data_IF_323752100529
#
_entry.id   IF_323752100529
#
_cell.length_a   1.000
_cell.length_b   1.000
_cell.length_c   1.000
_cell.angle_alpha   90.00
_cell.angle_beta   90.00
_cell.angle_gamma   90.00
#
_symmetry.space_group_name_H-M   'P 1'
#
loop_
_entity.id
_entity.type
_entity.pdbx_description
1 polymer ?
#
# COMPACT_ATOMS: atom_id res chain seq x y z
N UNK A 1 30.00 -11.48 -14.19
CA UNK A 1 29.29 -10.26 -13.77
C UNK A 1 28.06 -10.17 -13.99
N UNK A 2 26.94 -10.59 -13.40
CA UNK A 2 25.77 -10.56 -13.34
C UNK A 2 24.66 -9.84 -12.77
N UNK A 3 25.14 -8.45 -13.73
CA UNK A 3 24.23 -7.09 -13.28
C UNK A 3 22.65 -7.17 -13.62
N UNK A 4 21.77 -6.70 -12.55
CA UNK A 4 20.12 -6.76 -13.08
C UNK A 4 19.48 -7.93 -12.08
N UNK A 5 19.17 -8.14 -10.95
CA UNK A 5 18.07 -8.35 -10.40
C UNK A 5 17.86 -7.05 -9.78
N UNK A 6 16.74 -6.11 -9.96
CA UNK A 6 16.68 -4.77 -9.48
C UNK A 6 15.90 -4.81 -8.41
N UNK A 7 16.60 -5.15 -7.28
CA UNK A 7 16.05 -4.40 -5.82
C UNK A 7 15.98 -3.09 -6.04
N UNK A 8 14.79 -2.48 -5.86
CA UNK A 8 14.69 -1.32 -5.14
C UNK A 8 14.84 -1.26 -3.97
N UNK A 9 16.36 -1.66 -3.30
CA UNK A 9 16.82 -1.46 -1.86
C UNK A 9 15.72 -0.12 -1.56
N UNK A 10 14.40 0.15 -0.98
CA UNK A 10 13.89 1.05 -0.53
C UNK A 10 14.95 1.57 0.63
N UNK A 11 15.00 3.15 0.17
CA UNK A 11 15.96 3.90 1.70
C UNK A 11 14.76 4.33 2.18
N UNK A 12 14.52 3.25 3.20
CA UNK A 12 13.38 3.40 4.60
C UNK A 12 14.29 4.66 5.28
N UNK A 13 15.49 4.67 4.96
CA UNK A 13 16.22 5.49 5.65
C UNK A 13 15.74 7.05 5.38
N UNK A 14 15.91 7.26 4.12
CA UNK A 14 15.70 8.64 3.50
C UNK A 14 14.00 8.72 3.75
N UNK A 15 13.27 7.67 3.75
CA UNK A 15 11.87 8.47 3.73
C UNK A 15 11.75 8.92 5.27
N UNK A 16 11.82 8.24 6.42
CA UNK A 16 11.74 8.93 7.61
C UNK A 16 12.76 10.29 7.72
N UNK A 17 13.74 10.13 7.16
CA UNK A 17 14.58 11.41 7.15
C UNK A 17 13.74 12.76 6.15
N UNK A 18 13.30 12.82 5.29
CA UNK A 18 12.67 13.09 4.76
C UNK A 18 10.56 13.82 5.45
N UNK A 19 10.47 12.87 6.25
CA UNK A 19 9.49 12.90 7.06
C UNK A 19 9.57 14.07 8.16
N UNK A 20 11.54 14.05 8.68
CA UNK A 20 11.34 14.53 9.68
C UNK A 20 11.41 13.72 11.01
N UNK A 21 11.25 12.26 10.98
CA UNK A 21 10.77 11.23 11.92
C UNK A 21 12.39 10.88 12.34
N UNK A 22 12.20 10.14 13.61
CA UNK A 22 13.12 8.84 13.81
C UNK A 22 12.42 7.97 13.88
N UNK A 23 13.69 6.75 13.74
CA UNK A 23 13.19 5.34 13.66
C UNK A 23 11.92 4.82 13.94
N UNK A 24 11.57 5.47 15.51
CA UNK A 24 10.99 4.86 16.26
C UNK A 24 9.34 5.09 15.88
N UNK A 25 9.53 6.50 15.82
CA UNK A 25 8.34 7.22 15.19
C UNK A 25 7.62 6.64 14.14
N UNK A 26 8.72 6.54 13.01
CA UNK A 26 8.76 5.86 11.90
C UNK A 26 8.21 4.03 11.69
N UNK A 27 8.66 3.62 12.43
CA UNK A 27 7.89 2.28 13.05
C UNK A 27 7.09 2.51 13.34
N UNK A 28 5.75 2.88 14.10
CA UNK A 28 4.83 2.83 14.72
C UNK A 28 3.87 3.47 13.63
N UNK A 29 4.10 4.86 12.80
CA UNK A 29 3.62 5.38 11.52
C UNK A 29 3.68 4.06 10.40
N UNK A 30 4.70 2.88 10.45
CA UNK A 30 4.96 1.90 9.26
C UNK A 30 4.01 1.07 9.81
N UNK A 31 3.64 0.53 11.04
CA UNK A 31 2.46 -0.16 11.47
C UNK A 31 1.61 -0.26 11.16
N UNK A 32 0.72 1.39 11.53
CA UNK A 32 -0.22 1.94 11.42
C UNK A 32 -0.91 1.63 10.18
N UNK A 33 -0.09 2.07 9.06
CA UNK A 33 -0.17 2.43 7.84
C UNK A 33 -0.83 0.80 7.12
N UNK A 34 0.06 -0.39 7.83
CA UNK A 34 0.14 -1.94 7.24
C UNK A 34 -1.67 -2.30 8.26
N UNK A 35 -1.82 -1.92 8.83
CA UNK A 35 -3.21 -2.09 9.45
C UNK A 35 -4.05 -1.88 8.94
N UNK A 36 -4.01 -0.36 8.80
CA UNK A 36 -5.12 0.33 7.90
C UNK A 36 -5.35 -0.15 6.65
N UNK A 37 -3.88 -0.49 5.97
CA UNK A 37 -3.92 -0.42 4.68
C UNK A 37 -4.91 -2.48 4.07
N UNK A 38 -4.21 -3.64 4.93
CA UNK A 38 -4.80 -4.62 5.03
C UNK A 38 -6.22 -4.60 5.57
N UNK A 39 -6.54 -3.90 6.59
CA UNK A 39 -7.96 -3.74 6.71
C UNK A 39 -9.11 -3.40 5.22
N UNK A 40 -8.42 -1.75 5.30
CA UNK A 40 -8.96 -1.45 3.90
C UNK A 40 -8.81 -2.80 2.44
N UNK A 41 -7.79 -3.13 2.30
CA UNK A 41 -7.69 -4.39 1.50
C UNK A 41 -8.56 -5.56 1.41
N UNK A 42 -9.01 -5.62 2.82
CA UNK A 42 -10.07 -7.22 3.18
C UNK A 42 -11.71 -6.08 2.80
N UNK A 43 -11.32 -5.22 3.03
CA UNK A 43 -13.16 -4.16 2.65
C UNK A 43 -12.78 -4.47 1.12
N UNK A 44 -11.78 -4.00 0.64
CA UNK A 44 -12.22 -3.59 -1.04
C UNK A 44 -12.21 -5.33 -1.87
N UNK A 45 -11.80 -6.27 -1.28
CA UNK A 45 -12.12 -7.65 -1.78
C UNK A 45 -13.67 -8.08 -1.16
N UNK A 46 -14.04 -8.24 -0.18
CA UNK A 46 -15.59 -7.89 0.32
C UNK A 46 -16.17 -7.10 -0.92
N UNK A 47 -16.30 -5.73 -1.17
CA UNK A 47 -17.28 -5.07 -1.81
C UNK A 47 -17.16 -5.43 -3.24
N UNK A 48 -15.92 -5.91 -3.59
CA UNK A 48 -16.10 -6.14 -5.15
C UNK A 48 -16.82 -7.60 -5.25
N UNK A 49 -16.98 -8.51 -4.25
CA UNK A 49 -17.38 -9.65 -4.03
C UNK A 49 -19.44 -9.81 -4.22
N UNK A 50 -19.64 -8.09 -3.50
CA UNK A 50 -20.92 -8.21 -3.29
C UNK A 50 -21.36 -6.89 -4.43
N UNK A 51 -20.33 -6.93 -5.54
CA UNK A 51 -20.51 -6.08 -6.58
C UNK A 51 -20.74 -4.34 -6.33
N UNK A 52 -20.27 -4.20 -4.64
CA UNK A 52 -20.43 -2.65 -4.47
C UNK A 52 -18.91 -1.81 -4.68
N UNK A 53 -19.41 -1.15 -6.41
CA UNK A 53 -18.24 -0.54 -6.63
C UNK A 53 -17.62 0.81 -6.01
N UNK A 54 -18.78 1.46 -4.89
CA UNK A 54 -18.52 2.24 -4.23
C UNK A 54 -17.56 2.13 -2.91
N UNK A 55 -17.86 0.94 -2.42
CA UNK A 55 -17.03 0.37 -1.07
C UNK A 55 -15.58 0.15 -1.25
N UNK A 56 -15.19 0.17 -2.84
CA UNK A 56 -13.95 -0.52 -3.36
C UNK A 56 -13.44 0.88 -3.44
N UNK A 57 -13.95 1.64 -3.84
CA UNK A 57 -13.61 3.38 -4.69
C UNK A 57 -13.44 3.75 -2.91
N UNK A 58 -14.52 3.44 -2.40
CA UNK A 58 -14.24 4.39 -0.62
C UNK A 58 -12.52 3.33 -0.12
N UNK A 59 -12.53 2.19 0.05
CA UNK A 59 -11.64 1.56 0.49
C UNK A 59 -10.16 1.65 -0.39
N UNK A 60 -10.15 1.82 -1.32
CA UNK A 60 -8.75 2.34 -2.48
C UNK A 60 -8.65 4.21 -2.14
N UNK A 61 -9.40 4.67 -1.57
CA UNK A 61 -9.44 6.11 -1.15
C UNK A 61 -8.33 6.62 -0.09
N UNK A 62 -8.91 5.37 1.17
CA UNK A 62 -8.09 5.27 1.69
C UNK A 62 -7.52 5.06 1.77
N UNK A 63 -6.75 3.62 1.52
CA UNK A 63 -5.33 3.63 1.26
C UNK A 63 -4.67 4.23 0.59
N UNK A 64 -5.07 5.23 -0.31
CA UNK A 64 -4.25 6.16 -0.91
C UNK A 64 -3.67 7.24 0.05
N UNK A 65 -4.53 7.74 0.66
CA UNK A 65 -3.92 8.66 1.65
C UNK A 65 -3.28 8.74 2.61
N UNK A 66 -3.53 7.41 3.30
CA UNK A 66 -2.55 6.84 4.60
C UNK A 66 -1.10 6.34 3.76
N UNK A 67 -0.78 5.76 2.40
CA UNK A 67 -0.24 5.77 1.77
C UNK A 67 1.03 7.44 1.48
N UNK A 68 0.17 8.03 0.96
CA UNK A 68 0.77 9.82 1.16
C UNK A 68 1.34 10.08 2.57
N UNK A 69 0.83 10.19 3.46
CA UNK A 69 1.36 10.06 4.65
C UNK A 69 2.99 9.78 5.02
N UNK A 70 2.67 8.95 4.48
CA UNK A 70 3.73 8.09 4.74
C UNK A 70 4.96 7.91 3.56
N UNK A 71 5.37 8.88 2.12
CA UNK A 71 5.56 9.22 1.20
C UNK A 71 5.69 7.93 0.45
N UNK A 72 4.91 7.04 0.30
CA UNK A 72 4.83 5.55 -0.31
C UNK A 72 4.12 5.77 -1.27
N UNK A 73 4.55 6.45 -2.54
CA UNK A 73 4.09 7.34 -3.67
C UNK A 73 3.69 6.02 -4.99
N UNK A 74 4.50 5.24 -4.93
CA UNK A 74 4.18 3.56 -5.58
C UNK A 74 2.12 3.26 -5.26
N UNK A 75 2.48 3.19 -4.15
CA UNK A 75 1.49 2.48 -3.29
C UNK A 75 0.33 3.23 -3.59
N UNK A 76 0.56 4.84 -3.23
CA UNK A 76 -0.79 5.40 -3.77
C UNK A 76 -0.87 5.39 -4.86
N UNK A 77 -0.08 5.71 -6.15
CA UNK A 77 -0.53 5.22 -7.36
C UNK A 77 -1.38 4.09 -7.63
N UNK A 78 -1.02 3.04 -7.33
CA UNK A 78 -1.96 1.51 -7.73
C UNK A 78 -3.19 1.78 -6.69
N UNK A 79 -3.61 2.24 -5.46
CA UNK A 79 -4.70 2.49 -4.99
C UNK A 79 -5.26 3.47 -5.88
N UNK A 80 -4.62 4.89 -6.30
CA UNK A 80 -5.79 5.95 -7.38
C UNK A 80 -6.05 4.85 -8.60
N UNK A 81 -5.35 4.36 -9.19
CA UNK A 81 -5.66 3.34 -10.02
C UNK A 81 -6.73 2.98 -9.73
N UNK A 82 -7.37 2.32 -8.57
CA UNK A 82 -8.17 1.28 -8.09
C UNK A 82 -9.17 2.46 -7.82
N UNK A 83 -9.11 3.30 -7.41
CA UNK A 83 -10.13 4.08 -6.74
C UNK A 83 -11.03 4.41 -8.00
N UNK A 84 -10.05 5.18 -9.42
CA UNK A 84 -10.45 5.25 -10.55
C UNK A 84 -11.39 4.59 -11.61
N UNK A 85 -11.12 2.88 -11.69
CA UNK A 85 -11.47 1.81 -12.15
C UNK A 85 -12.72 1.62 -11.47
N UNK A 86 -12.53 1.49 -10.27
CA UNK A 86 -14.08 1.27 -9.45
C UNK A 86 -14.97 2.38 -9.69
N UNK A 87 -14.64 3.55 -9.61
CA UNK A 87 -15.60 4.62 -10.42
C UNK A 87 -16.52 4.66 -11.41
N UNK A 88 -15.28 4.08 -12.87
CA UNK A 88 -15.46 4.18 -14.14
C UNK A 88 -16.17 2.75 -14.10
N UNK A 89 -16.64 1.55 -13.18
CA UNK A 89 -16.89 0.51 -13.59
C UNK A 89 -16.60 -0.66 -14.12
N UNK A 90 -14.81 -0.56 -14.42
CA UNK A 90 -14.64 -1.41 -14.86
C UNK A 90 -14.03 -2.51 -14.20
N UNK A 91 -14.85 -3.13 -13.62
CA UNK A 91 -14.97 -4.61 -12.78
C UNK A 91 -13.54 -5.48 -13.33
N UNK A 92 -13.22 -5.55 -14.47
CA UNK A 92 -12.30 -6.75 -15.15
C UNK A 92 -10.51 -6.04 -14.78
N UNK A 93 -11.23 -4.88 -14.67
CA UNK A 93 -9.47 -3.70 -14.34
C UNK A 93 -9.54 -4.27 -12.35
N UNK A 94 -10.48 -4.10 -11.77
CA UNK A 94 -10.21 -3.72 -10.58
C UNK A 94 -9.79 -4.95 -9.33
N UNK A 95 -10.47 -6.09 -10.11
CA UNK A 95 -9.61 -7.36 -9.55
C UNK A 95 -7.94 -7.45 -9.91
N UNK A 96 -7.57 -7.34 -10.99
CA UNK A 96 -5.78 -7.58 -10.90
C UNK A 96 -5.22 -5.95 -10.43
N UNK A 97 -5.68 -5.25 -9.96
CA UNK A 97 -5.41 -3.95 -9.37
C UNK A 97 -5.76 -4.22 -8.16
N UNK A 98 -6.38 -4.63 -7.19
CA UNK A 98 -6.62 -5.37 -6.32
C UNK A 98 -5.32 -6.64 -5.89
N UNK A 99 -5.44 -7.59 -6.61
CA UNK A 99 -3.96 -8.58 -6.49
C UNK A 99 -2.91 -7.84 -6.79
N UNK A 100 -2.80 -6.71 -7.53
CA UNK A 100 -1.37 -5.91 -7.59
C UNK A 100 -0.76 -5.08 -6.00
N UNK A 101 -1.99 -4.75 -5.23
CA UNK A 101 -1.77 -3.85 -4.31
C UNK A 101 -1.97 -4.33 -3.11
N UNK A 102 -2.10 -5.78 -3.45
CA UNK A 102 -1.71 -6.62 -2.14
C UNK A 102 -0.49 -7.08 -2.27
N UNK A 103 0.01 -7.39 -3.77
CA UNK A 103 1.26 -7.70 -3.38
C UNK A 103 2.01 -6.96 -3.35
N UNK A 104 2.10 -5.78 -3.50
CA UNK A 104 2.77 -4.16 -3.00
C UNK A 104 3.02 -3.75 -1.71
N UNK A 105 1.60 -4.37 -1.28
CA UNK A 105 1.58 -4.45 0.63
C UNK A 105 2.61 -5.40 1.29
N UNK A 106 2.46 -6.61 0.83
CA UNK A 106 3.39 -8.01 0.98
C UNK A 106 4.72 -7.62 1.15
N UNK A 107 4.83 -7.08 -0.01
CA UNK A 107 6.46 -6.67 -0.24
C UNK A 107 7.28 -5.37 0.77
N UNK A 108 6.10 -4.68 1.07
CA UNK A 108 6.38 -3.32 1.92
C UNK A 108 6.29 -3.94 3.23
N UNK A 109 5.46 -4.78 3.59
CA UNK A 109 5.46 -5.85 4.88
C UNK A 109 7.14 -6.32 5.29
N UNK A 110 7.17 -6.87 4.46
CA UNK A 110 8.32 -8.13 4.57
C UNK A 110 10.43 -7.12 4.34
N UNK A 111 9.86 -6.10 3.47
CA UNK A 111 10.92 -4.84 3.51
C UNK A 111 10.68 -4.20 5.05
N UNK A 112 10.11 -3.82 5.62
CA UNK A 112 9.68 -3.05 6.70
C UNK A 112 10.06 -4.46 8.57
N UNK A 113 10.28 -5.38 8.02
CA UNK A 113 10.75 -6.56 8.78
C UNK A 113 11.99 -6.97 8.86
N UNK A 114 12.21 -7.28 7.68
CA UNK A 114 13.85 -6.86 7.41
C UNK A 114 14.39 -5.94 8.18
N UNK A 115 14.28 -4.95 8.01
CA UNK A 115 14.66 -3.59 8.67
C UNK A 115 14.57 -2.98 9.67
N UNK A 116 13.79 -4.38 10.47
CA UNK A 116 13.46 -4.30 11.98
C UNK A 116 12.75 -3.16 12.38
N UNK A 117 11.83 -2.15 11.23
CA UNK A 117 10.73 -1.17 11.54
C UNK A 117 9.46 -2.45 12.29
N UNK A 118 9.12 -3.44 12.13
CA UNK A 118 8.01 -4.19 12.75
C UNK A 118 8.90 -5.17 13.60
N UNK A 119 8.11 -5.14 14.91
CA UNK A 119 8.55 -6.47 15.95
C UNK A 119 7.59 -7.01 15.78
N UNK A 120 7.65 -8.79 15.50
CA UNK A 120 7.14 -10.14 15.52
C UNK A 120 5.79 -10.28 16.58
#
# INVERSE_FOLDING_TARGET
>A
MDSQQGDIAMDLEALWEELGLDREQFSQFASLFLDVAFTDLTRMKEALAEEDLAGVAEAAHSIKGAALTLELDWISSVAKSLEMEARAGARGKILRGIDSLARELEKLRSCFQEQGLLQE
#
